data_IF_390511013721
#
_entry.id   IF_390511013721
#
_cell.length_a   1.000
_cell.length_b   1.000
_cell.length_c   1.000
_cell.angle_alpha   90.00
_cell.angle_beta   90.00
_cell.angle_gamma   90.00
#
_symmetry.space_group_name_H-M   'P 1'
#
loop_
_entity.id
_entity.type
_entity.pdbx_description
1 polymer ?
#
# COMPACT_ATOMS: atom_id res chain seq x y z
N UNK A 1 -15.49 -9.49 11.81
CA UNK A 1 -14.43 -8.34 12.19
C UNK A 1 -13.00 -8.46 12.28
N UNK A 2 -12.17 -7.79 11.76
CA UNK A 2 -10.66 -7.85 11.63
C UNK A 2 -9.96 -6.73 12.06
N UNK A 3 -9.22 -7.26 12.79
CA UNK A 3 -8.10 -6.20 13.30
C UNK A 3 -6.80 -6.00 12.80
N UNK A 4 -6.33 -4.72 12.65
CA UNK A 4 -5.22 -4.57 11.85
C UNK A 4 -4.05 -3.50 12.77
N UNK A 5 -2.92 -3.85 12.63
CA UNK A 5 -1.83 -3.09 13.53
C UNK A 5 -1.80 -1.59 12.25
N UNK A 6 -1.90 -0.85 12.73
CA UNK A 6 -1.89 0.25 12.63
C UNK A 6 -0.85 1.16 12.53
N UNK A 7 -0.07 2.38 11.77
CA UNK A 7 0.85 2.95 12.32
C UNK A 7 0.78 4.84 12.00
N UNK A 8 0.79 5.75 12.98
CA UNK A 8 0.71 6.84 12.28
C UNK A 8 2.29 7.54 12.07
N UNK A 9 2.23 8.28 11.21
CA UNK A 9 3.35 9.37 10.91
C UNK A 9 4.50 9.72 11.77
N UNK A 10 4.41 9.61 13.21
CA UNK A 10 5.04 10.20 14.34
C UNK A 10 5.53 8.58 15.00
N UNK A 11 5.21 7.49 14.05
CA UNK A 11 5.62 6.29 14.62
C UNK A 11 4.85 5.48 15.43
N UNK A 12 3.78 6.06 15.92
CA UNK A 12 2.84 5.58 17.23
C UNK A 12 2.19 4.07 16.82
N UNK A 13 1.79 2.95 17.38
CA UNK A 13 1.15 1.96 16.93
C UNK A 13 0.01 1.29 17.95
N UNK A 14 -0.60 1.46 16.49
CA UNK A 14 -1.82 0.78 17.86
C UNK A 14 -3.01 -0.29 16.72
N UNK A 15 -3.78 -0.53 17.73
CA UNK A 15 -4.71 -1.65 17.07
C UNK A 15 -5.79 -0.75 16.39
N UNK A 16 -6.62 -1.35 15.28
CA UNK A 16 -7.63 -0.88 14.60
C UNK A 16 -8.45 -1.83 14.32
N UNK A 17 -10.02 -1.68 14.86
CA UNK A 17 -10.97 -2.93 14.60
C UNK A 17 -11.96 -2.60 13.74
N UNK A 18 -11.81 -3.31 12.19
CA UNK A 18 -13.23 -3.02 11.15
C UNK A 18 -13.65 -3.93 10.77
N UNK A 19 -14.87 -3.96 10.18
CA UNK A 19 -15.50 -4.84 9.54
C UNK A 19 -15.39 -6.04 8.30
N UNK A 20 -14.67 -5.02 7.74
CA UNK A 20 -13.79 -5.79 6.57
C UNK A 20 -12.51 -4.54 6.14
N UNK A 21 -11.97 -5.06 5.24
CA UNK A 21 -10.64 -4.21 4.03
C UNK A 21 -11.00 -3.21 3.62
N UNK A 22 -12.35 -3.03 2.93
CA UNK A 22 -13.05 -2.05 2.18
C UNK A 22 -13.44 -0.88 3.31
N UNK A 23 -14.22 -1.02 4.29
CA UNK A 23 -14.79 0.08 5.44
C UNK A 23 -13.24 0.55 5.89
N UNK A 24 -11.92 -0.24 6.18
CA UNK A 24 -10.56 0.36 6.43
C UNK A 24 -10.29 1.14 5.18
N UNK A 25 -10.40 0.85 4.13
CA UNK A 25 -9.65 1.46 3.29
C UNK A 25 -10.44 3.24 2.64
N UNK A 26 -11.81 3.11 3.00
CA UNK A 26 -12.75 4.08 2.89
C UNK A 26 -13.07 4.79 4.22
N UNK A 27 -12.28 4.70 5.32
CA UNK A 27 -12.82 5.33 6.36
C UNK A 27 -11.13 6.19 6.61
N UNK A 28 -9.83 5.26 5.90
CA UNK A 28 -8.73 5.77 5.77
C UNK A 28 -8.93 6.94 4.44
N UNK A 29 -9.28 6.46 3.47
CA UNK A 29 -9.20 7.84 2.93
C UNK A 29 -10.30 9.40 2.77
N UNK A 30 -11.10 9.17 4.13
CA UNK A 30 -11.77 9.98 4.17
C UNK A 30 -10.92 10.65 5.48
N UNK A 31 -9.84 10.13 5.93
CA UNK A 31 -8.92 10.71 6.95
C UNK A 31 -10.17 10.40 8.35
N UNK A 32 -10.93 9.37 8.89
CA UNK A 32 -11.75 9.21 9.94
C UNK A 32 -10.96 8.23 10.95
N UNK A 33 -9.92 7.93 10.73
CA UNK A 33 -8.78 7.01 11.03
C UNK A 33 -8.37 8.01 12.09
N UNK A 34 -7.85 8.34 13.16
CA UNK A 34 -6.99 8.99 14.09
C UNK A 34 -6.09 8.23 15.00
N UNK A 35 -4.52 8.38 15.14
CA UNK A 35 -3.66 8.28 16.12
C UNK A 35 -4.39 8.59 17.64
N UNK A 36 -4.76 7.44 18.78
CA UNK A 36 -5.06 7.50 19.82
C UNK A 36 -4.10 8.77 20.71
N UNK A 37 -2.79 8.54 20.40
CA UNK A 37 -1.41 9.47 20.65
C UNK A 37 -1.36 10.89 20.27
N UNK A 38 -1.43 11.21 19.39
CA UNK A 38 -0.99 12.76 18.60
C UNK A 38 -2.31 12.93 17.86
N UNK A 39 -3.20 12.27 17.32
CA UNK A 39 -4.57 12.37 16.76
C UNK A 39 -4.08 12.74 15.59
N UNK A 40 -2.98 12.54 14.73
CA UNK A 40 -2.73 12.44 13.29
C UNK A 40 -3.91 11.58 12.32
N UNK A 41 -4.39 11.99 11.45
CA UNK A 41 -5.20 10.70 10.68
C UNK A 41 -4.21 10.09 9.42
N UNK A 42 -2.89 10.52 8.99
CA UNK A 42 -2.07 10.09 8.38
C UNK A 42 -1.85 8.61 8.80
N UNK A 43 -2.58 7.36 8.88
CA UNK A 43 -2.22 6.41 9.06
C UNK A 43 -2.12 5.16 7.98
N UNK A 44 -1.17 4.46 8.37
CA UNK A 44 -0.46 3.24 7.67
C UNK A 44 -0.74 1.68 7.97
N UNK A 45 -1.22 0.79 7.18
CA UNK A 45 -0.41 -0.80 7.86
C UNK A 45 0.58 -1.04 8.10
N UNK A 46 0.55 -1.45 9.34
CA UNK A 46 1.75 -2.25 9.71
C UNK A 46 2.02 -3.51 8.72
N UNK A 47 3.01 -3.98 8.37
CA UNK A 47 3.43 -5.31 7.73
C UNK A 47 3.69 -6.09 8.83
N UNK A 48 2.74 -7.48 9.19
CA UNK A 48 3.17 -8.06 9.97
C UNK A 48 4.49 -9.23 9.40
N UNK A 49 5.39 -9.35 10.00
CA UNK A 49 6.58 -10.32 9.94
C UNK A 49 6.09 -11.84 10.35
N UNK A 50 5.28 -12.02 9.23
CA UNK A 50 5.00 -13.79 9.28
C UNK A 50 5.82 -14.03 8.12
N UNK A 51 7.12 -14.58 8.05
CA UNK A 51 7.65 -15.41 7.04
C UNK A 51 7.55 -15.83 5.96
N UNK A 52 6.47 -15.49 4.93
CA UNK A 52 5.90 -15.85 3.60
C UNK A 52 7.08 -16.14 2.72
N UNK A 53 7.53 -17.06 1.88
CA UNK A 53 8.27 -17.31 1.40
C UNK A 53 7.76 -16.56 0.24
N UNK A 54 8.45 -15.65 -0.40
CA UNK A 54 7.28 -15.33 -1.84
C UNK A 54 7.39 -16.14 -2.70
N UNK A 55 6.37 -16.46 -3.05
CA UNK A 55 5.96 -16.82 -4.40
C UNK A 55 5.93 -15.88 -4.95
N UNK A 56 6.10 -15.17 -5.92
CA UNK A 56 6.19 -13.72 -6.78
C UNK A 56 4.57 -13.83 -7.00
N UNK A 57 3.69 -13.22 -6.69
CA UNK A 57 2.62 -12.90 -7.56
C UNK A 57 2.59 -11.58 -6.90
N UNK A 58 3.55 -10.78 -7.81
CA UNK A 58 3.62 -9.54 -8.11
C UNK A 58 2.69 -9.09 -9.19
N UNK A 59 1.66 -8.70 -9.43
CA UNK A 59 0.19 -8.90 -9.77
C UNK A 59 0.82 -8.85 -11.20
N UNK A 60 0.69 -9.29 -12.14
CA UNK A 60 0.56 -9.28 -13.25
C UNK A 60 -0.26 -8.69 -14.14
N UNK A 61 -0.62 -7.10 -13.88
CA UNK A 61 -1.29 -6.33 -14.25
C UNK A 61 -0.77 -5.95 -15.99
N UNK A 62 -1.62 -6.13 -16.54
CA UNK A 62 -1.29 -5.90 -18.07
C UNK A 62 -0.64 -4.93 -18.66
N UNK A 63 -1.09 -3.82 -18.33
CA UNK A 63 -0.96 -2.74 -18.17
C UNK A 63 0.50 -2.15 -17.96
N UNK A 64 1.15 -2.73 -17.02
CA UNK A 64 2.68 -2.25 -16.76
C UNK A 64 3.34 -2.75 -17.70
N UNK A 65 3.54 -4.18 -18.25
CA UNK A 65 4.37 -4.98 -19.22
C UNK A 65 4.11 -4.33 -20.94
N UNK A 66 2.88 -3.35 -20.57
CA UNK A 66 2.43 -2.43 -22.02
C UNK A 66 3.29 -0.98 -22.16
N UNK A 67 3.30 -0.93 -20.79
CA UNK A 67 4.20 0.27 -20.79
C UNK A 67 5.62 0.30 -20.80
N UNK A 68 6.18 -1.15 -20.01
CA UNK A 68 7.68 -0.73 -20.31
C UNK A 68 7.97 -1.27 -21.23
N UNK A 69 7.22 -1.96 -22.41
CA UNK A 69 7.94 -2.16 -23.61
C UNK A 69 7.93 -1.29 -24.57
N UNK A 70 6.56 -0.23 -24.25
CA UNK A 70 6.35 1.31 -24.99
C UNK A 70 7.97 1.92 -24.29
N UNK A 71 8.61 1.98 -23.79
CA UNK A 71 9.39 3.05 -22.83
C UNK A 71 10.90 2.38 -23.39
N UNK A 72 10.91 0.86 -23.35
CA UNK A 72 12.15 0.38 -24.40
C UNK A 72 12.21 0.66 -25.94
N UNK A 73 11.10 0.42 -26.26
CA UNK A 73 12.08 0.87 -28.35
C UNK A 73 11.79 2.62 -27.97
N UNK A 74 11.79 3.45 -27.12
CA UNK A 74 11.53 4.51 -26.77
C UNK A 74 13.27 5.02 -26.65
N UNK A 75 13.58 4.32 -25.92
CA UNK A 75 15.33 4.56 -25.49
C UNK A 75 15.96 3.71 -26.37
N UNK A 76 15.69 2.73 -27.32
CA UNK A 76 16.42 2.11 -28.07
C UNK A 76 16.45 3.35 -29.57
N UNK A 77 15.90 3.95 -29.84
CA UNK A 77 15.63 5.15 -30.80
C UNK A 77 16.45 6.19 -30.81
N UNK A 78 16.30 6.60 -29.37
CA UNK A 78 17.21 7.52 -28.74
C UNK A 78 18.52 7.22 -28.85
N UNK A 79 19.31 6.02 -28.68
CA UNK A 79 20.30 5.55 -28.75
C UNK A 79 20.88 4.96 -29.88
N UNK A 80 20.05 4.87 -31.31
CA UNK A 80 20.53 4.61 -32.55
C UNK A 80 20.87 6.38 -33.37
N UNK A 81 20.53 7.48 -32.53
CA UNK A 81 20.65 8.54 -32.94
C UNK A 81 21.28 9.53 -32.68
#
# INVERSE_FOLDING_TARGET
MIVYDLQCEQGHVFEGWFEDIRTFNNQNKKKLISCPVCNNTSIMKVPTTFGIKSSENGQNIPEKQAVLEKMTEKLSEFVEK
#
